data_IF_229367326473
#
_entry.id   IF_229367326473
#
_cell.length_a   1.000
_cell.length_b   1.000
_cell.length_c   1.000
_cell.angle_alpha   90.00
_cell.angle_beta   90.00
_cell.angle_gamma   90.00
#
_symmetry.space_group_name_H-M   'P 1'
#
loop_
_entity.id
_entity.type
_entity.pdbx_description
1 polymer ?
#
# COMPACT_ATOMS: atom_id res chain seq x y z
N UNK A 1 27.51 6.74 14.44
CA UNK A 1 26.09 7.43 13.28
C UNK A 1 24.96 7.16 14.41
N UNK A 2 24.32 8.02 14.37
CA UNK A 2 22.70 7.74 14.99
C UNK A 2 21.82 7.23 14.07
N UNK A 3 21.21 5.90 14.07
CA UNK A 3 20.86 5.30 13.46
C UNK A 3 19.04 5.95 13.36
N UNK A 4 18.65 6.69 12.66
CA UNK A 4 17.32 7.08 12.94
C UNK A 4 16.41 5.70 12.13
N UNK A 5 15.36 5.31 13.52
CA UNK A 5 14.49 4.29 13.28
C UNK A 5 13.29 5.04 12.45
N UNK A 6 13.07 4.21 11.36
CA UNK A 6 11.38 4.68 10.32
C UNK A 6 10.12 4.49 11.63
N UNK A 7 8.88 4.48 11.29
CA UNK A 7 7.94 4.19 11.71
C UNK A 7 7.38 2.98 10.78
N UNK A 8 6.32 2.34 11.06
CA UNK A 8 5.57 1.53 9.99
C UNK A 8 4.93 2.24 9.70
N UNK A 9 3.93 3.56 9.65
CA UNK A 9 3.43 4.29 8.45
C UNK A 9 4.23 5.31 7.79
N UNK A 10 5.57 5.71 7.71
CA UNK A 10 6.81 5.78 6.89
C UNK A 10 6.90 5.02 6.03
N UNK A 11 7.48 3.38 6.14
CA UNK A 11 7.70 2.62 5.70
C UNK A 11 6.98 1.94 4.41
N UNK A 12 5.59 2.08 4.99
CA UNK A 12 3.81 1.53 4.10
C UNK A 12 4.60 2.81 3.19
N UNK A 13 4.45 3.89 3.53
CA UNK A 13 3.94 5.36 3.20
C UNK A 13 5.02 4.98 1.41
N UNK A 14 6.95 5.02 1.74
CA UNK A 14 7.43 4.50 0.84
C UNK A 14 7.30 3.10 -0.05
N UNK A 15 6.77 1.80 0.59
CA UNK A 15 6.77 0.68 -0.46
C UNK A 15 5.50 1.62 -1.51
N UNK A 16 4.09 2.11 -1.00
CA UNK A 16 3.46 2.26 -1.91
C UNK A 16 3.42 3.56 -3.14
N UNK A 17 4.35 4.23 -2.48
CA UNK A 17 5.02 4.76 -3.72
C UNK A 17 6.09 3.90 -4.70
N UNK A 18 6.70 3.32 -4.15
CA UNK A 18 7.46 2.21 -4.73
C UNK A 18 6.25 1.42 -5.69
N UNK A 19 5.63 1.06 -5.79
CA UNK A 19 4.71 0.28 -6.22
C UNK A 19 4.28 1.38 -7.06
N UNK A 20 3.68 2.54 -7.31
CA UNK A 20 3.28 3.63 -7.98
C UNK A 20 4.28 3.67 -9.03
N UNK A 21 5.57 3.75 -8.86
CA UNK A 21 6.53 3.68 -9.50
C UNK A 21 6.85 2.46 -10.61
N UNK A 22 6.85 1.60 -10.15
CA UNK A 22 6.88 0.05 -10.78
C UNK A 22 5.75 0.33 -11.49
N UNK A 23 4.52 0.45 -11.23
CA UNK A 23 3.02 0.60 -12.13
C UNK A 23 3.53 1.64 -13.53
N UNK A 24 4.04 2.54 -13.22
CA UNK A 24 4.32 3.44 -14.08
C UNK A 24 5.28 2.62 -15.38
N UNK A 25 6.04 1.57 -14.90
CA UNK A 25 7.07 0.99 -15.66
C UNK A 25 6.55 -0.31 -15.83
N UNK A 26 5.07 -0.14 -16.24
CA UNK A 26 4.44 -1.47 -16.76
C UNK A 26 4.40 -2.66 -15.60
N UNK A 27 4.80 -2.37 -14.33
CA UNK A 27 5.16 -3.67 -13.31
C UNK A 27 3.99 -3.33 -12.16
N UNK A 28 2.37 -3.45 -12.48
CA UNK A 28 1.48 -2.64 -11.18
C UNK A 28 1.72 -4.03 -9.99
N UNK A 29 2.17 -4.92 -10.12
CA UNK A 29 2.02 -6.22 -9.35
C UNK A 29 3.23 -6.23 -8.23
N UNK A 30 3.59 -5.28 -8.45
CA UNK A 30 5.75 -5.68 -8.21
C UNK A 30 5.67 -5.56 -6.24
N UNK A 31 5.35 -5.04 -5.83
CA UNK A 31 5.19 -4.83 -4.37
C UNK A 31 3.85 -5.46 -3.84
N UNK A 32 3.16 -5.62 -4.64
CA UNK A 32 1.74 -6.83 -4.19
C UNK A 32 1.84 -8.05 -3.29
N UNK A 33 3.24 -8.87 -3.36
CA UNK A 33 3.12 -10.00 -2.75
C UNK A 33 3.43 -9.60 -1.31
N UNK A 34 4.58 -8.65 -1.12
CA UNK A 34 5.13 -7.68 0.10
C UNK A 34 4.04 -7.65 0.63
N UNK A 35 3.06 -6.89 0.26
CA UNK A 35 1.89 -6.14 0.94
C UNK A 35 1.29 -7.29 1.69
N UNK A 36 0.50 -8.04 0.77
CA UNK A 36 -0.32 -9.10 1.16
C UNK A 36 0.27 -10.16 2.33
N UNK A 37 1.70 -10.09 2.04
CA UNK A 37 2.28 -10.81 2.98
C UNK A 37 2.41 -10.41 4.38
N UNK A 38 2.66 -9.23 4.31
CA UNK A 38 3.05 -7.99 5.38
C UNK A 38 1.95 -7.70 6.27
N UNK A 39 0.86 -7.60 5.25
CA UNK A 39 -0.74 -7.22 6.02
C UNK A 39 -1.74 -8.11 5.97
N UNK A 40 -1.62 -9.23 5.72
CA UNK A 40 -2.76 -10.53 5.96
C UNK A 40 -2.32 -11.57 6.63
N UNK A 41 -0.85 -11.59 7.08
CA UNK A 41 0.05 -12.67 8.19
C UNK A 41 -0.12 -12.58 9.51
N UNK A 42 -0.53 -10.78 9.88
CA UNK A 42 0.16 -10.17 10.81
C UNK A 42 -1.01 -11.00 12.07
N UNK A 43 -1.62 -11.52 12.07
CA UNK A 43 -2.39 -12.05 13.24
C UNK A 43 -3.84 -11.54 13.57
N UNK A 44 -4.19 -10.48 12.69
CA UNK A 44 -5.21 -9.69 12.67
C UNK A 44 -6.59 -10.57 12.76
N UNK A 45 -7.73 -10.13 13.31
CA UNK A 45 -9.19 -10.83 13.53
C UNK A 45 -9.45 -11.09 12.07
N UNK A 46 -10.27 -11.95 11.32
CA UNK A 46 -10.64 -12.42 10.40
C UNK A 46 -11.70 -11.38 9.72
N UNK A 47 -11.64 -10.12 9.90
CA UNK A 47 -12.58 -9.14 9.65
C UNK A 47 -11.24 -8.31 8.99
N UNK A 48 -10.80 -7.67 9.92
CA UNK A 48 -9.78 -6.93 9.73
C UNK A 48 -9.08 -7.15 8.60
N UNK A 49 -8.50 -8.48 8.60
CA UNK A 49 -8.37 -9.17 6.98
C UNK A 49 -8.67 -8.90 5.97
N UNK A 50 -10.24 -9.15 6.33
CA UNK A 50 -11.09 -9.05 4.89
C UNK A 50 -11.30 -7.60 4.18
N UNK A 51 -11.09 -6.44 5.37
CA UNK A 51 -11.05 -5.48 4.85
C UNK A 51 -9.79 -5.17 4.13
N UNK A 52 -8.15 -5.12 4.85
CA UNK A 52 -6.81 -5.53 4.16
C UNK A 52 -6.98 -5.66 3.04
N UNK A 53 -7.67 -6.96 2.69
CA UNK A 53 -7.61 -7.63 1.27
C UNK A 53 -8.37 -6.93 0.19
N UNK A 54 -9.28 -6.20 0.60
CA UNK A 54 -10.44 -5.53 -0.44
C UNK A 54 -9.32 -4.32 -0.56
N UNK A 55 -8.78 -3.35 0.23
CA UNK A 55 -8.12 -2.37 0.32
C UNK A 55 -7.08 -2.64 -0.81
N UNK A 56 -6.40 -3.93 -0.68
CA UNK A 56 -5.33 -4.64 -1.46
C UNK A 56 -5.44 -4.62 -2.60
N UNK A 57 -6.99 -5.11 -3.07
CA UNK A 57 -7.59 -5.53 -4.18
C UNK A 57 -7.62 -3.96 -5.06
N UNK A 58 -8.54 -3.17 -4.25
CA UNK A 58 -8.42 -1.65 -4.78
C UNK A 58 -6.73 -1.23 -5.27
N UNK A 59 -5.94 -1.18 -4.72
CA UNK A 59 -5.02 -0.83 -4.71
C UNK A 59 -4.07 -1.40 -6.33
N UNK A 60 -4.14 -2.49 -6.51
CA UNK A 60 -3.94 -3.36 -7.26
C UNK A 60 -4.42 -2.93 -8.60
N UNK A 61 -5.69 -2.56 -8.63
CA UNK A 61 -6.74 -2.08 -9.55
C UNK A 61 -6.08 -0.95 -9.56
N UNK A 62 -5.65 0.26 -9.09
CA UNK A 62 -5.56 1.35 -8.88
C UNK A 62 -3.43 1.31 -9.70
N UNK A 63 -3.35 0.38 -9.14
CA UNK A 63 -1.52 0.57 -10.13
C UNK A 63 -1.90 0.09 -11.43
N UNK A 64 -2.82 -1.15 -11.84
CA UNK A 64 -3.06 -1.59 -12.76
C UNK A 64 -3.31 -0.43 -14.20
N UNK A 65 -4.49 0.68 -13.55
CA UNK A 65 -5.08 1.81 -14.21
C UNK A 65 -3.29 2.79 -14.59
N UNK A 66 -2.80 2.97 -13.90
CA UNK A 66 -1.93 3.58 -13.92
C UNK A 66 -0.32 3.11 -14.72
N UNK A 67 -0.07 1.75 -15.23
CA UNK A 67 0.20 1.03 -15.64
C UNK A 67 -0.15 1.44 -17.04
N UNK A 68 -1.61 1.33 -17.49
CA UNK A 68 -1.94 1.65 -18.75
C UNK A 68 -1.39 3.11 -19.07
N UNK A 69 -1.02 4.26 -18.38
CA UNK A 69 -0.89 5.97 -18.45
C UNK A 69 0.57 5.52 -18.84
N UNK A 70 1.53 4.98 -18.13
CA UNK A 70 3.00 5.17 -18.55
C UNK A 70 3.37 5.83 -17.56
N UNK A 71 3.04 6.54 -16.74
CA UNK A 71 3.67 7.76 -15.48
C UNK A 71 2.79 8.39 -14.73
N UNK A 72 3.42 8.84 -13.55
CA UNK A 72 3.04 9.40 -12.17
C UNK A 72 2.70 10.76 -12.58
N UNK A 73 1.59 10.96 -12.07
CA UNK A 73 0.97 12.34 -12.05
C UNK A 73 0.82 12.69 -10.33
N UNK A 74 0.55 13.90 -10.20
CA UNK A 74 -0.03 14.40 -8.50
C UNK A 74 -1.27 13.92 -8.17
N UNK A 75 -1.80 13.45 -9.45
CA UNK A 75 -3.14 12.74 -8.22
C UNK A 75 -3.14 11.18 -7.94
N UNK A 76 -2.19 10.65 -8.88
CA UNK A 76 -1.47 9.26 -8.15
C UNK A 76 -0.85 9.57 -7.18
N UNK A 77 -0.10 10.02 -6.60
CA UNK A 77 0.87 10.56 -5.45
C UNK A 77 -0.48 10.98 -4.63
N UNK A 78 -1.23 11.57 -4.89
CA UNK A 78 -2.59 11.68 -4.01
C UNK A 78 -3.47 11.02 -3.19
N UNK A 79 -3.74 9.96 -4.47
CA UNK A 79 -4.65 8.17 -4.24
C UNK A 79 -3.44 7.60 -3.04
N UNK A 80 -2.18 7.39 -3.33
CA UNK A 80 -1.08 6.63 -2.85
C UNK A 80 -1.15 6.90 -1.27
N UNK A 81 -1.38 8.38 -0.97
CA UNK A 81 -1.44 8.94 0.26
C UNK A 81 -2.90 8.48 0.83
N UNK A 82 -3.88 8.90 -0.23
CA UNK A 82 -5.29 7.76 0.73
C UNK A 82 -5.53 6.16 1.06
N UNK A 83 -4.68 5.73 0.30
CA UNK A 83 -4.46 3.88 0.61
C UNK A 83 -3.58 3.61 1.45
N UNK A 84 -2.52 4.70 1.81
CA UNK A 84 -1.41 4.62 3.29
C UNK A 84 -2.79 5.03 4.60
N UNK A 85 -3.24 6.17 4.51
CA UNK A 85 -4.18 6.54 5.44
C UNK A 85 -4.98 5.63 6.04
N UNK A 86 -5.84 4.43 4.59
CA UNK A 86 -6.77 3.73 4.86
C UNK A 86 -6.81 2.45 5.27
N UNK A 87 -5.50 2.04 4.97
CA UNK A 87 -4.66 0.83 5.65
C UNK A 87 -4.39 1.32 7.05
N UNK A 88 -3.69 2.36 7.17
CA UNK A 88 -3.52 2.68 8.64
C UNK A 88 -4.11 2.71 9.83
N UNK A 89 -5.87 3.30 9.19
CA UNK A 89 -7.41 3.43 10.13
C UNK A 89 -7.67 2.23 10.48
N UNK A 90 -7.64 1.35 8.98
CA UNK A 90 -7.95 -0.37 9.67
C UNK A 90 -7.28 -0.71 10.72
N UNK A 91 -5.81 -0.66 10.70
CA UNK A 91 -4.80 -1.35 11.83
C UNK A 91 -5.02 -0.84 12.79
N UNK A 92 -4.80 0.70 12.77
CA UNK A 92 -4.89 1.23 14.34
C UNK A 92 -6.47 0.60 14.58
N UNK A 93 -7.53 0.83 14.03
CA UNK A 93 -8.89 0.02 15.03
C UNK A 93 -8.68 -0.78 15.61
N UNK A 94 -7.73 -2.37 14.94
CA UNK A 94 -7.98 -3.17 15.55
C UNK A 94 -6.98 -3.54 16.90
N UNK A 95 -6.21 -2.81 16.78
CA UNK A 95 -5.31 -2.35 18.44
C UNK A 95 -5.75 -1.67 19.09
N UNK A 96 -7.07 -0.63 18.95
CA UNK A 96 -7.76 0.00 20.03
C UNK A 96 -8.50 -1.17 21.15
#
# INVERSE_FOLDING_TARGET
MNVRSFSFEEILGEILKEGLFWAALGRPSEVMPFLRGKLLNNGYSESTKRELADLLRELEIFYNRVACCGRVEERHMKAVKSFQRDIIAVISFEKA
#
